data_IF_049746680201
#
_entry.id   IF_049746680201
#
_cell.length_a   1.000
_cell.length_b   1.000
_cell.length_c   1.000
_cell.angle_alpha   90.00
_cell.angle_beta   90.00
_cell.angle_gamma   90.00
#
_symmetry.space_group_name_H-M   'P 1'
#
loop_
_entity.id
_entity.type
_entity.pdbx_description
1 polymer ?
2 non-polymer ?
3 non-polymer ?
4 non-polymer ?
5 water ?
#
# COMPACT_ATOMS: atom_id res chain seq x y z
N UNK A 3 16.81 11.41 15.50
CA UNK A 3 17.81 12.15 14.66
C UNK A 3 17.75 11.82 13.16
N UNK A 4 17.74 10.53 12.82
CA UNK A 4 17.44 10.11 11.43
C UNK A 4 15.95 10.26 11.18
N UNK A 5 15.59 10.80 10.03
CA UNK A 5 14.18 10.90 9.63
C UNK A 5 13.69 9.48 9.39
N UNK A 6 12.51 9.14 9.90
CA UNK A 6 11.99 7.78 9.73
C UNK A 6 10.76 7.84 8.86
N UNK A 7 10.74 7.00 7.82
CA UNK A 7 9.63 7.01 6.87
C UNK A 7 9.07 5.62 6.76
N UNK A 8 7.76 5.50 6.97
CA UNK A 8 7.06 4.21 6.78
C UNK A 8 6.45 4.26 5.40
N UNK A 9 6.75 3.25 4.60
CA UNK A 9 6.24 3.17 3.23
C UNK A 9 5.29 1.95 3.19
N UNK A 10 4.03 2.20 2.91
CA UNK A 10 3.05 1.13 2.75
C UNK A 10 3.34 0.22 1.56
N UNK A 11 2.85 -1.02 1.60
CA UNK A 11 3.17 -1.95 0.51
C UNK A 11 2.10 -1.99 -0.57
N UNK A 12 0.94 -2.55 -0.27
CA UNK A 12 -0.10 -2.64 -1.29
C UNK A 12 -0.64 -1.25 -1.65
N UNK A 13 -0.65 -0.98 -2.95
CA UNK A 13 -1.18 0.28 -3.44
C UNK A 13 -0.14 1.39 -3.42
N UNK A 14 1.05 1.09 -2.93
CA UNK A 14 2.15 2.08 -2.92
C UNK A 14 3.42 1.49 -3.54
N UNK A 15 3.82 0.32 -3.08
CA UNK A 15 4.95 -0.41 -3.69
C UNK A 15 4.48 -1.44 -4.68
N UNK A 16 3.44 -2.15 -4.29
CA UNK A 16 2.93 -3.30 -5.08
C UNK A 16 1.59 -2.97 -5.69
N UNK A 17 1.44 -3.32 -6.97
CA UNK A 17 0.22 -2.99 -7.69
C UNK A 17 -0.94 -3.97 -7.40
N UNK A 18 -1.50 -3.85 -6.20
CA UNK A 18 -2.61 -4.64 -5.73
C UNK A 18 -3.83 -4.44 -6.64
N UNK A 19 -4.14 -3.18 -6.98
CA UNK A 19 -5.39 -2.92 -7.77
C UNK A 19 -5.35 -3.58 -9.16
N UNK A 20 -4.27 -3.34 -9.89
CA UNK A 20 -4.03 -3.99 -11.17
C UNK A 20 -3.97 -5.51 -11.15
N UNK A 21 -3.27 -6.06 -10.16
CA UNK A 21 -3.11 -7.53 -10.08
C UNK A 21 -4.45 -8.16 -9.76
N UNK A 22 -5.17 -7.54 -8.85
CA UNK A 22 -6.47 -8.04 -8.47
C UNK A 22 -7.39 -8.05 -9.70
N UNK A 23 -7.48 -6.91 -10.39
CA UNK A 23 -8.42 -6.86 -11.53
C UNK A 23 -8.10 -7.90 -12.57
N UNK A 24 -6.83 -8.05 -12.88
CA UNK A 24 -6.41 -9.01 -13.89
C UNK A 24 -6.80 -10.44 -13.49
N UNK A 25 -6.50 -10.79 -12.24
CA UNK A 25 -6.77 -12.15 -11.80
C UNK A 25 -8.26 -12.40 -11.58
N UNK A 26 -8.99 -11.38 -11.19
CA UNK A 26 -10.45 -11.48 -11.04
C UNK A 26 -11.07 -11.76 -12.41
N UNK A 27 -10.74 -10.90 -13.38
CA UNK A 27 -11.26 -11.12 -14.74
C UNK A 27 -10.93 -12.49 -15.31
N UNK A 28 -9.71 -12.99 -15.09
CA UNK A 28 -9.28 -14.28 -15.63
C UNK A 28 -10.02 -15.45 -14.96
N UNK A 29 -10.23 -15.35 -13.64
CA UNK A 29 -10.90 -16.41 -12.93
C UNK A 29 -12.42 -16.41 -13.12
N UNK A 30 -12.97 -15.21 -13.28
CA UNK A 30 -14.40 -15.03 -13.31
C UNK A 30 -14.82 -14.21 -14.55
N UNK A 31 -14.53 -14.74 -15.76
CA UNK A 31 -14.74 -13.96 -16.99
C UNK A 31 -16.20 -13.61 -17.27
N UNK A 32 -17.13 -14.24 -16.55
CA UNK A 32 -18.57 -14.02 -16.77
C UNK A 32 -19.22 -13.09 -15.76
N UNK A 33 -18.42 -12.62 -14.79
CA UNK A 33 -18.89 -11.68 -13.80
C UNK A 33 -18.60 -10.23 -14.23
N UNK A 34 -19.43 -9.27 -13.77
CA UNK A 34 -19.08 -7.87 -13.97
C UNK A 34 -17.85 -7.54 -13.14
N UNK A 35 -17.12 -6.53 -13.54
CA UNK A 35 -15.92 -6.09 -12.79
C UNK A 35 -15.91 -4.55 -12.66
N UNK A 36 -15.00 -4.03 -11.84
CA UNK A 36 -14.86 -2.57 -11.71
C UNK A 36 -13.56 -2.13 -12.34
N UNK A 37 -13.65 -1.40 -13.46
CA UNK A 37 -12.45 -0.86 -14.12
C UNK A 37 -11.78 0.06 -13.11
N UNK A 38 -10.46 0.20 -13.22
CA UNK A 38 -9.70 0.98 -12.22
C UNK A 38 -10.17 2.45 -12.14
N UNK A 39 -10.49 3.03 -13.29
CA UNK A 39 -10.99 4.40 -13.31
C UNK A 39 -12.29 4.56 -12.49
N UNK A 40 -13.06 3.47 -12.32
CA UNK A 40 -14.32 3.50 -11.56
C UNK A 40 -14.19 3.03 -10.10
N UNK A 41 -12.98 2.66 -9.71
CA UNK A 41 -12.77 2.29 -8.32
C UNK A 41 -13.00 3.47 -7.39
N UNK A 42 -13.70 3.24 -6.28
CA UNK A 42 -13.92 4.25 -5.24
C UNK A 42 -13.91 3.59 -3.87
N UNK A 43 -13.14 4.15 -2.96
CA UNK A 43 -13.06 3.66 -1.57
C UNK A 43 -12.02 2.56 -1.46
N UNK A 44 -11.36 2.54 -0.29
CA UNK A 44 -10.29 1.61 -0.02
C UNK A 44 -10.74 0.18 -0.27
N UNK A 45 -11.91 -0.17 0.23
CA UNK A 45 -12.33 -1.58 0.24
C UNK A 45 -12.87 -2.07 -1.10
N UNK A 46 -11.99 -2.69 -1.89
CA UNK A 46 -12.32 -3.40 -3.16
C UNK A 46 -13.56 -4.29 -2.97
N UNK A 47 -13.51 -5.12 -1.94
CA UNK A 47 -14.56 -6.14 -1.73
C UNK A 47 -15.94 -5.49 -1.56
N UNK A 48 -15.97 -4.36 -0.85
CA UNK A 48 -17.23 -3.63 -0.58
C UNK A 48 -17.81 -3.08 -1.87
N UNK A 49 -16.97 -2.49 -2.73
CA UNK A 49 -17.49 -1.99 -4.01
C UNK A 49 -18.00 -3.14 -4.90
N UNK A 50 -17.30 -4.26 -4.88
CA UNK A 50 -17.72 -5.42 -5.66
C UNK A 50 -19.03 -5.98 -5.11
N UNK A 51 -19.16 -5.93 -3.79
CA UNK A 51 -20.37 -6.40 -3.08
C UNK A 51 -21.60 -5.57 -3.42
N UNK A 52 -21.39 -4.28 -3.64
CA UNK A 52 -22.44 -3.36 -4.13
C UNK A 52 -22.76 -3.63 -5.61
N UNK A 53 -21.75 -4.05 -6.36
CA UNK A 53 -21.92 -4.25 -7.80
C UNK A 53 -22.84 -5.43 -8.15
N UNK A 54 -22.83 -6.45 -7.29
CA UNK A 54 -23.57 -7.69 -7.50
C UNK A 54 -23.51 -8.57 -6.24
N UNK A 55 -24.58 -9.33 -5.97
CA UNK A 55 -24.60 -10.29 -4.85
C UNK A 55 -23.59 -11.43 -5.02
N UNK A 56 -22.82 -11.70 -3.97
CA UNK A 56 -21.82 -12.76 -3.98
C UNK A 56 -20.47 -12.36 -4.54
N UNK A 57 -20.38 -11.13 -5.08
CA UNK A 57 -19.13 -10.65 -5.67
C UNK A 57 -18.05 -10.27 -4.65
N UNK A 58 -18.44 -9.86 -3.46
CA UNK A 58 -17.46 -9.60 -2.40
C UNK A 58 -16.66 -10.88 -2.10
N UNK A 59 -17.37 -12.00 -1.93
CA UNK A 59 -16.72 -13.26 -1.59
C UNK A 59 -15.81 -13.74 -2.75
N UNK A 60 -16.23 -13.51 -3.99
CA UNK A 60 -15.41 -13.88 -5.14
C UNK A 60 -14.15 -13.00 -5.18
N UNK A 61 -14.33 -11.71 -4.93
CA UNK A 61 -13.18 -10.78 -4.87
C UNK A 61 -12.18 -11.28 -3.82
N UNK A 62 -12.68 -11.56 -2.63
CA UNK A 62 -11.81 -12.03 -1.51
C UNK A 62 -11.03 -13.25 -1.88
N UNK A 63 -11.69 -14.18 -2.61
CA UNK A 63 -11.02 -15.40 -3.05
C UNK A 63 -9.79 -15.21 -3.95
N UNK A 64 -9.71 -14.06 -4.64
CA UNK A 64 -8.57 -13.75 -5.48
C UNK A 64 -7.37 -13.48 -4.57
N UNK A 65 -7.51 -12.59 -3.60
CA UNK A 65 -6.31 -12.30 -2.78
C UNK A 65 -6.01 -13.34 -1.68
N UNK A 66 -6.98 -14.20 -1.40
CA UNK A 66 -6.67 -15.36 -0.55
C UNK A 66 -5.92 -16.48 -1.30
N UNK A 67 -5.86 -16.43 -2.63
CA UNK A 67 -5.25 -17.50 -3.37
C UNK A 67 -3.75 -17.44 -3.30
N UNK A 68 -3.11 -18.60 -3.30
CA UNK A 68 -1.65 -18.69 -3.37
C UNK A 68 -1.11 -17.90 -4.57
N UNK A 69 0.02 -17.24 -4.34
CA UNK A 69 0.77 -16.48 -5.36
C UNK A 69 0.18 -15.12 -5.68
N UNK A 70 -0.97 -14.78 -5.12
CA UNK A 70 -1.52 -13.47 -5.41
C UNK A 70 -0.55 -12.36 -4.99
N UNK A 71 -0.11 -12.38 -3.72
CA UNK A 71 0.79 -11.29 -3.29
C UNK A 71 2.15 -11.39 -3.94
N UNK A 72 2.65 -12.61 -4.09
CA UNK A 72 4.00 -12.73 -4.61
C UNK A 72 4.10 -12.18 -6.05
N UNK A 73 3.03 -12.38 -6.82
CA UNK A 73 3.04 -12.07 -8.26
C UNK A 73 2.63 -10.63 -8.58
N UNK A 74 2.35 -9.82 -7.55
CA UNK A 74 2.04 -8.39 -7.78
C UNK A 74 3.24 -7.71 -8.44
N UNK A 75 2.94 -6.86 -9.41
CA UNK A 75 3.98 -6.08 -10.06
C UNK A 75 4.27 -4.85 -9.22
N UNK A 76 5.53 -4.42 -9.13
CA UNK A 76 5.78 -3.14 -8.50
C UNK A 76 5.11 -1.99 -9.26
N UNK A 77 4.71 -0.95 -8.53
CA UNK A 77 4.16 0.26 -9.19
C UNK A 77 5.33 0.98 -9.84
N UNK A 78 5.07 1.74 -10.93
CA UNK A 78 6.19 2.41 -11.59
C UNK A 78 6.98 3.29 -10.63
N UNK A 79 8.31 3.17 -10.70
CA UNK A 79 9.22 4.01 -9.89
C UNK A 79 9.36 3.63 -8.42
N UNK A 80 8.56 2.68 -7.96
CA UNK A 80 8.50 2.41 -6.51
C UNK A 80 9.79 1.79 -5.99
N UNK A 81 10.31 0.78 -6.69
CA UNK A 81 11.55 0.11 -6.24
C UNK A 81 12.73 1.07 -6.29
N UNK A 82 12.84 1.82 -7.37
CA UNK A 82 13.94 2.76 -7.52
C UNK A 82 13.86 3.87 -6.45
N UNK A 83 12.66 4.40 -6.22
CA UNK A 83 12.48 5.46 -5.21
C UNK A 83 12.82 5.01 -3.81
N UNK A 84 12.30 3.85 -3.43
CA UNK A 84 12.56 3.35 -2.07
C UNK A 84 14.03 2.98 -1.85
N UNK A 85 14.66 2.41 -2.87
CA UNK A 85 16.10 2.14 -2.79
C UNK A 85 16.89 3.42 -2.57
N UNK A 86 16.55 4.44 -3.35
CA UNK A 86 17.21 5.72 -3.21
C UNK A 86 16.92 6.32 -1.86
N UNK A 87 15.65 6.31 -1.44
CA UNK A 87 15.26 6.88 -0.16
C UNK A 87 16.05 6.25 1.02
N UNK A 88 16.14 4.91 0.99
CA UNK A 88 16.81 4.19 2.08
C UNK A 88 18.31 4.54 2.12
N UNK A 89 18.89 4.85 0.96
CA UNK A 89 20.32 5.16 0.87
C UNK A 89 20.67 6.59 1.30
N UNK A 90 19.65 7.43 1.50
CA UNK A 90 19.89 8.85 1.88
C UNK A 90 20.47 8.92 3.28
N UNK A 91 21.35 9.89 3.49
CA UNK A 91 21.87 10.16 4.82
C UNK A 91 20.74 10.46 5.78
N UNK A 92 20.87 10.04 7.04
CA UNK A 92 19.89 10.43 8.07
C UNK A 92 18.45 10.09 7.68
N UNK A 93 18.27 8.91 7.07
CA UNK A 93 16.93 8.52 6.61
C UNK A 93 16.79 7.02 6.82
N UNK A 94 15.81 6.63 7.62
CA UNK A 94 15.51 5.20 7.87
C UNK A 94 14.16 4.86 7.25
N UNK A 95 14.14 3.84 6.39
CA UNK A 95 12.89 3.44 5.71
C UNK A 95 12.41 2.10 6.20
N UNK A 96 11.12 2.05 6.56
CA UNK A 96 10.48 0.77 6.92
C UNK A 96 9.29 0.53 5.99
N UNK A 97 9.09 -0.71 5.59
CA UNK A 97 7.91 -1.06 4.78
C UNK A 97 6.86 -1.52 5.76
N UNK A 98 5.69 -0.86 5.76
CA UNK A 98 4.68 -1.12 6.79
C UNK A 98 3.41 -1.60 6.10
N UNK A 99 3.00 -2.83 6.38
CA UNK A 99 1.97 -3.47 5.59
C UNK A 99 1.04 -4.25 6.49
N UNK A 100 -0.24 -4.27 6.11
CA UNK A 100 -1.25 -5.00 6.89
C UNK A 100 -1.65 -6.29 6.19
N UNK A 101 -1.35 -7.45 6.77
CA UNK A 101 -1.74 -8.71 6.13
C UNK A 101 -3.25 -8.91 6.14
N UNK A 102 -3.77 -9.69 5.20
CA UNK A 102 -5.21 -10.03 5.18
C UNK A 102 -5.52 -10.97 6.34
N UNK A 103 -6.80 -11.26 6.55
CA UNK A 103 -7.18 -12.14 7.65
C UNK A 103 -6.65 -13.57 7.47
N UNK A 104 -6.73 -14.08 6.23
CA UNK A 104 -6.27 -15.43 5.94
C UNK A 104 -4.73 -15.43 5.80
N UNK A 105 -4.04 -16.15 6.69
CA UNK A 105 -2.61 -15.90 6.86
C UNK A 105 -1.73 -17.00 6.24
N UNK A 106 -2.34 -17.91 5.47
CA UNK A 106 -1.53 -19.02 4.95
C UNK A 106 -0.37 -18.63 4.03
N UNK A 107 -0.64 -17.66 3.16
CA UNK A 107 0.32 -17.26 2.12
C UNK A 107 0.80 -15.83 2.28
N UNK A 108 -0.08 -14.95 2.74
CA UNK A 108 0.15 -13.50 2.60
C UNK A 108 1.47 -13.04 3.31
N UNK A 109 1.63 -13.33 4.61
CA UNK A 109 2.90 -12.89 5.25
C UNK A 109 4.12 -13.44 4.54
N UNK A 110 4.15 -14.76 4.28
CA UNK A 110 5.25 -15.36 3.59
C UNK A 110 5.56 -14.68 2.25
N UNK A 111 4.51 -14.48 1.44
CA UNK A 111 4.73 -13.93 0.09
C UNK A 111 5.20 -12.48 0.11
N UNK A 112 4.78 -11.74 1.13
CA UNK A 112 5.21 -10.32 1.25
C UNK A 112 6.70 -10.29 1.59
N UNK A 113 7.15 -11.18 2.49
CA UNK A 113 8.60 -11.25 2.73
C UNK A 113 9.35 -11.63 1.43
N UNK A 114 8.82 -12.63 0.71
CA UNK A 114 9.45 -13.10 -0.51
C UNK A 114 9.52 -11.98 -1.56
N UNK A 115 8.45 -11.17 -1.61
CA UNK A 115 8.37 -10.07 -2.58
C UNK A 115 9.42 -9.02 -2.26
N UNK A 116 9.53 -8.67 -0.97
CA UNK A 116 10.52 -7.66 -0.57
C UNK A 116 11.94 -8.22 -0.86
N UNK A 117 12.17 -9.52 -0.60
CA UNK A 117 13.50 -10.09 -0.91
C UNK A 117 13.82 -9.96 -2.42
N UNK A 118 12.82 -10.28 -3.24
CA UNK A 118 12.90 -10.24 -4.72
C UNK A 118 13.32 -8.85 -5.20
N UNK A 119 12.61 -7.83 -4.73
CA UNK A 119 12.81 -6.47 -5.26
C UNK A 119 13.84 -5.62 -4.54
N UNK A 120 14.09 -5.90 -3.25
CA UNK A 120 14.98 -5.07 -2.45
C UNK A 120 16.17 -5.78 -1.85
N UNK A 121 16.15 -7.13 -1.94
CA UNK A 121 17.25 -7.95 -1.46
C UNK A 121 17.11 -8.41 -0.04
N UNK A 122 17.85 -9.48 0.31
CA UNK A 122 17.80 -10.01 1.69
C UNK A 122 17.99 -8.97 2.80
N UNK A 123 18.89 -7.99 2.62
CA UNK A 123 19.15 -7.07 3.74
C UNK A 123 17.94 -6.18 4.06
N UNK A 124 17.03 -6.01 3.09
CA UNK A 124 15.86 -5.17 3.32
C UNK A 124 14.77 -5.85 4.15
N UNK A 125 14.86 -7.16 4.31
CA UNK A 125 13.84 -7.87 5.11
C UNK A 125 13.76 -7.34 6.54
N UNK A 126 14.90 -6.91 7.07
CA UNK A 126 15.00 -6.26 8.41
C UNK A 126 14.08 -5.01 8.56
N UNK A 127 13.63 -4.43 7.43
CA UNK A 127 12.88 -3.17 7.41
C UNK A 127 11.38 -3.38 7.32
N UNK A 128 10.94 -4.63 7.33
CA UNK A 128 9.50 -4.90 7.19
C UNK A 128 8.82 -4.87 8.56
N UNK A 129 7.69 -4.17 8.63
CA UNK A 129 6.81 -4.20 9.80
C UNK A 129 5.44 -4.69 9.34
N UNK A 130 4.98 -5.83 9.85
CA UNK A 130 3.63 -6.34 9.53
C UNK A 130 2.72 -6.06 10.70
N UNK A 131 1.66 -5.29 10.45
CA UNK A 131 0.79 -4.89 11.54
C UNK A 131 -0.58 -4.51 10.96
N UNK A 132 -1.65 -4.81 11.69
CA UNK A 132 -2.96 -4.32 11.30
C UNK A 132 -3.17 -2.90 11.76
N UNK A 133 -2.37 -2.46 12.73
CA UNK A 133 -2.55 -1.13 13.29
C UNK A 133 -1.28 -0.31 13.07
N UNK A 134 -1.39 0.68 12.18
CA UNK A 134 -0.23 1.52 11.82
C UNK A 134 0.01 2.65 12.78
N UNK A 135 -1.01 2.97 13.57
CA UNK A 135 -0.92 4.08 14.51
C UNK A 135 0.04 3.78 15.66
N UNK A 136 0.32 2.50 15.91
CA UNK A 136 1.30 2.15 16.97
C UNK A 136 2.73 2.04 16.46
N UNK A 137 2.94 2.33 15.18
CA UNK A 137 4.30 2.40 14.64
C UNK A 137 4.65 3.88 14.57
N UNK A 138 5.77 4.26 15.18
CA UNK A 138 6.17 5.68 15.26
C UNK A 138 7.14 5.98 14.14
N UNK A 139 6.99 7.17 13.54
CA UNK A 139 7.87 7.60 12.48
C UNK A 139 7.49 9.04 12.18
N UNK A 140 8.25 9.67 11.31
CA UNK A 140 7.98 11.06 10.91
C UNK A 140 6.93 11.14 9.82
N UNK A 141 6.97 10.13 8.94
CA UNK A 141 6.08 10.09 7.77
C UNK A 141 5.54 8.68 7.55
N UNK A 142 4.30 8.61 7.11
CA UNK A 142 3.70 7.36 6.61
C UNK A 142 3.14 7.66 5.23
N UNK A 143 3.64 6.96 4.20
CA UNK A 143 3.16 7.15 2.83
C UNK A 143 2.27 5.95 2.54
N UNK A 144 0.97 6.20 2.35
CA UNK A 144 -0.01 5.11 2.39
C UNK A 144 -1.24 5.53 1.60
N UNK A 145 -1.76 4.61 0.78
CA UNK A 145 -2.88 4.93 -0.14
C UNK A 145 -4.23 4.89 0.54
N UNK A 146 -4.29 4.40 1.79
CA UNK A 146 -5.58 4.36 2.48
C UNK A 146 -5.88 5.71 3.16
N UNK A 147 -7.03 6.32 2.84
CA UNK A 147 -7.29 7.64 3.45
C UNK A 147 -7.44 7.66 4.97
N UNK A 148 -8.14 6.66 5.50
CA UNK A 148 -8.49 6.65 6.92
C UNK A 148 -7.58 5.66 7.63
N UNK A 149 -6.60 6.18 8.36
CA UNK A 149 -5.66 5.31 9.06
C UNK A 149 -5.84 5.54 10.55
N UNK A 150 -6.50 4.59 11.18
CA UNK A 150 -6.83 4.73 12.61
C UNK A 150 -6.46 3.46 13.36
N UNK A 151 -6.49 3.53 14.68
CA UNK A 151 -6.04 2.38 15.46
C UNK A 151 -6.03 2.76 16.91
N UNK A 152 -5.23 2.02 17.68
CA UNK A 152 -5.16 2.19 19.13
C UNK A 152 -4.56 3.51 19.59
N UNK A 153 -3.72 4.13 18.78
CA UNK A 153 -3.08 5.38 19.14
C UNK A 153 -3.87 6.54 18.54
N UNK A 154 -4.53 7.36 19.41
CA UNK A 154 -5.30 8.46 18.84
C UNK A 154 -4.47 9.59 18.24
N UNK A 155 -3.21 9.72 18.64
CA UNK A 155 -2.34 10.75 18.09
C UNK A 155 -1.02 10.14 17.60
N UNK A 156 -1.05 9.52 16.41
CA UNK A 156 0.18 8.93 15.85
C UNK A 156 1.27 9.96 15.66
N UNK A 157 2.52 9.50 15.68
CA UNK A 157 3.62 10.44 15.60
C UNK A 157 3.89 10.87 14.16
N UNK A 158 3.47 10.04 13.20
CA UNK A 158 3.73 10.33 11.78
C UNK A 158 2.73 11.34 11.21
N UNK A 159 3.18 12.07 10.18
CA UNK A 159 2.29 12.71 9.22
C UNK A 159 1.91 11.69 8.14
N UNK A 160 0.63 11.49 7.92
CA UNK A 160 0.19 10.61 6.83
C UNK A 160 0.13 11.38 5.51
N UNK A 161 0.98 10.97 4.57
CA UNK A 161 0.94 11.53 3.20
C UNK A 161 0.17 10.52 2.34
N UNK A 162 -0.93 10.97 1.73
CA UNK A 162 -1.77 10.06 0.97
C UNK A 162 -1.14 9.77 -0.37
N UNK A 163 -0.87 8.50 -0.62
CA UNK A 163 -0.33 8.10 -1.91
C UNK A 163 -1.49 7.86 -2.89
N UNK A 164 -1.46 8.56 -4.03
CA UNK A 164 -2.57 8.44 -4.96
C UNK A 164 -2.76 7.02 -5.48
N UNK A 165 -4.04 6.63 -5.53
CA UNK A 165 -4.44 5.37 -6.13
C UNK A 165 -5.80 5.58 -6.81
N UNK A 166 -6.15 4.68 -7.72
CA UNK A 166 -7.42 4.81 -8.43
C UNK A 166 -8.60 5.08 -7.45
N UNK A 167 -8.58 4.40 -6.29
CA UNK A 167 -9.72 4.46 -5.39
C UNK A 167 -9.78 5.74 -4.58
N UNK A 168 -8.68 6.52 -4.55
CA UNK A 168 -8.68 7.74 -3.77
C UNK A 168 -8.40 9.02 -4.60
N UNK A 169 -8.26 8.89 -5.92
CA UNK A 169 -7.73 10.00 -6.73
C UNK A 169 -8.71 11.18 -6.75
N UNK A 170 -10.00 10.93 -6.48
CA UNK A 170 -11.00 12.02 -6.51
C UNK A 170 -11.28 12.65 -5.19
N UNK A 171 -10.69 12.08 -4.12
CA UNK A 171 -10.98 12.52 -2.78
C UNK A 171 -10.46 13.89 -2.40
N UNK A 172 -11.34 14.74 -1.89
CA UNK A 172 -10.86 15.99 -1.30
C UNK A 172 -10.43 15.76 0.15
N UNK A 173 -9.19 16.09 0.46
CA UNK A 173 -8.68 15.88 1.83
C UNK A 173 -8.92 17.11 2.69
N UNK A 174 -8.98 16.94 4.00
CA UNK A 174 -9.02 18.08 4.91
C UNK A 174 -7.64 18.74 5.01
N UNK A 175 -7.57 20.07 4.78
CA UNK A 175 -6.31 20.74 5.09
C UNK A 175 -5.84 20.40 6.52
N UNK A 176 -4.52 20.17 6.74
CA UNK A 176 -3.42 20.32 5.82
C UNK A 176 -2.89 18.98 5.30
N UNK A 177 -3.79 18.00 5.13
CA UNK A 177 -3.37 16.71 4.55
C UNK A 177 -2.86 16.86 3.13
N UNK A 178 -1.81 16.09 2.83
CA UNK A 178 -0.91 16.20 1.68
C UNK A 178 -0.92 14.87 0.91
N UNK A 179 -0.66 14.92 -0.40
CA UNK A 179 -0.53 13.73 -1.28
C UNK A 179 0.86 13.57 -1.84
N UNK A 180 1.24 12.31 -2.07
CA UNK A 180 2.29 11.99 -3.00
C UNK A 180 1.62 11.39 -4.21
N UNK A 181 1.76 12.01 -5.38
CA UNK A 181 0.85 11.66 -6.44
C UNK A 181 1.19 10.35 -7.18
N UNK A 182 2.46 9.98 -7.06
CA UNK A 182 3.09 8.82 -7.71
C UNK A 182 4.56 8.88 -7.27
N UNK A 183 5.34 7.85 -7.59
CA UNK A 183 6.77 7.85 -7.26
C UNK A 183 7.56 8.79 -8.18
N UNK A 184 6.98 9.18 -9.32
CA UNK A 184 7.57 10.26 -10.15
C UNK A 184 7.42 11.64 -9.53
N UNK A 185 6.42 11.83 -8.69
CA UNK A 185 6.24 13.06 -7.90
C UNK A 185 7.46 13.27 -6.95
N UNK A 186 7.53 14.46 -6.35
CA UNK A 186 8.75 14.86 -5.69
C UNK A 186 8.71 14.45 -4.22
N UNK A 187 9.00 13.15 -4.00
CA UNK A 187 9.03 12.60 -2.64
C UNK A 187 10.19 13.15 -1.77
N UNK A 188 11.32 13.47 -2.39
CA UNK A 188 12.40 14.08 -1.62
C UNK A 188 11.99 15.41 -0.96
N UNK A 189 11.21 16.23 -1.68
CA UNK A 189 10.68 17.47 -1.09
C UNK A 189 9.81 17.23 0.12
N UNK A 190 8.99 16.18 0.03
CA UNK A 190 8.13 15.81 1.17
C UNK A 190 9.00 15.40 2.36
N UNK A 191 9.98 14.53 2.13
CA UNK A 191 10.91 14.14 3.22
C UNK A 191 11.61 15.36 3.80
N UNK A 192 12.17 16.17 2.92
CA UNK A 192 12.95 17.33 3.34
C UNK A 192 12.14 18.29 4.21
N UNK A 193 10.84 18.42 3.92
CA UNK A 193 9.95 19.28 4.69
C UNK A 193 9.84 18.90 6.18
N UNK A 194 10.23 17.65 6.49
CA UNK A 194 10.12 17.10 7.83
C UNK A 194 11.46 17.10 8.56
N UNK A 195 12.54 17.40 7.86
CA UNK A 195 13.87 17.36 8.49
C UNK A 195 14.12 18.66 9.26
N UNK A 196 15.02 18.62 10.28
CA UNK A 196 15.46 19.84 10.98
C UNK A 196 16.13 20.83 10.02
X LIG B 1 -2.03 0.19 0.92
X LIG C 1 -7.67 -5.56 1.71
X LIG C 1 -8.83 -6.23 2.18
X LIG C 1 -10.03 -5.92 1.67
X LIG C 1 -10.17 -4.96 0.73
X LIG C 1 -9.05 -4.27 0.26
X LIG C 1 -7.80 -4.59 0.77
X LIG C 1 -8.75 -7.14 3.05
X LIG C 1 -11.33 -4.71 0.30
X LIG C 1 -6.37 -5.93 2.31
X LIG C 1 -5.23 -6.30 1.37
X LIG C 1 -5.27 -7.67 0.94
X LIG C 1 -3.99 -6.07 2.23
X LIG C 1 -4.42 -4.99 3.20
X LIG C 1 -3.58 -7.22 2.98
X LIG C 1 -5.84 -4.83 3.06
X LIG C 1 -3.68 -3.69 2.90
X LIG C 1 -2.30 -4.00 2.53
X LIG C 1 -1.20 -2.83 2.58
X LIG C 1 -1.27 -2.39 4.04
X LIG C 1 0.10 -3.48 2.22
X LIG C 1 -1.71 -1.72 1.70
X LIG D 1 -8.76 -9.52 4.33
X LIG D 1 -9.00 -9.96 5.63
X LIG D 1 -9.32 -10.57 3.36
X LIG D 1 -10.46 -9.96 2.83
X LIG D 1 -9.67 -11.93 4.01
X LIG D 1 -8.56 -12.83 4.16
#
# INVERSE_FOLDING_TARGET
>A
GGRALRVLVNMDGVLADFEGGFLRKFRARFPDQPFIALEDRRGFWVSEQYGRLRPGLSEKAISIWESKNFFFELEPLPGAVEAVKEMASLQNTDVFICTSPIKMFKYCPYEKYAWVEKYFGPDFLEQIVLTRDKTVVSADLLIDDRPDITGAEPTPSWEHVLFTACHNQHLQLQPPRRRLHSWADDWKAILDSKRPC
>B hetero
1 MG MG
>C hetero
1 U5P N1 C2 N3 C4 C5 C6 O2 O4 C1' C2' O2' C3' C4' O3' O4' C5' O5' P O1P O2P O3P
>D hetero
1 GOL C1 O1 C2 O2 C3 O3
#
